data_IF_036276365070
#
_entry.id   IF_036276365070
#
_cell.length_a   1.000
_cell.length_b   1.000
_cell.length_c   1.000
_cell.angle_alpha   90.00
_cell.angle_beta   90.00
_cell.angle_gamma   90.00
#
_symmetry.space_group_name_H-M   'P 1'
#
loop_
_entity.id
_entity.type
_entity.pdbx_description
1 polymer ?
#
# COMPACT_ATOMS: atom_id res chain seq x y z
N UNK A 1 -18.62 3.71 -25.08
CA UNK A 1 -16.84 3.54 -25.20
C UNK A 1 -16.08 4.45 -24.22
N UNK A 2 -16.59 5.39 -23.48
CA UNK A 2 -16.36 6.11 -22.71
C UNK A 2 -16.00 5.23 -21.16
N UNK A 3 -16.51 4.46 -20.89
CA UNK A 3 -15.90 3.80 -20.01
C UNK A 3 -15.10 3.09 -20.09
N UNK A 4 -14.62 2.54 -20.77
CA UNK A 4 -13.31 1.92 -20.94
C UNK A 4 -11.88 3.02 -21.15
N UNK A 5 -12.35 3.97 -21.43
CA UNK A 5 -11.26 5.09 -21.37
C UNK A 5 -10.77 5.43 -20.24
N UNK A 6 -11.26 5.50 -19.42
CA UNK A 6 -11.86 5.66 -18.18
C UNK A 6 -10.54 4.66 -16.97
N UNK A 7 -10.99 3.28 -17.23
CA UNK A 7 -10.09 2.16 -16.59
C UNK A 7 -8.50 2.24 -17.10
N UNK A 8 -8.56 2.56 -18.14
CA UNK A 8 -6.83 2.57 -19.02
C UNK A 8 -6.60 3.71 -18.34
N UNK A 9 -6.70 4.99 -17.98
CA UNK A 9 -6.18 5.90 -17.78
C UNK A 9 -5.71 5.60 -16.09
N UNK A 10 -6.53 4.97 -15.74
CA UNK A 10 -6.04 4.26 -14.21
C UNK A 10 -5.03 3.68 -14.10
N UNK A 11 -5.25 2.31 -14.54
CA UNK A 11 -4.19 1.84 -14.87
C UNK A 11 -3.29 1.92 -15.42
N UNK A 12 -2.83 2.92 -16.33
CA UNK A 12 -1.28 3.65 -16.67
C UNK A 12 -0.69 4.42 -15.49
N UNK A 13 -1.21 5.00 -14.63
CA UNK A 13 -1.14 5.83 -13.35
C UNK A 13 -0.20 5.16 -12.04
N UNK A 14 -1.44 3.69 -12.33
CA UNK A 14 -0.51 2.37 -11.16
C UNK A 14 0.89 2.01 -11.98
N UNK A 15 1.56 2.49 -12.88
CA UNK A 15 2.86 1.39 -13.01
C UNK A 15 4.14 2.69 -13.14
N UNK A 16 4.07 4.22 -12.77
CA UNK A 16 5.24 4.85 -12.19
C UNK A 16 5.60 5.78 -13.42
N UNK A 17 4.72 5.71 -14.19
CA UNK A 17 4.81 5.93 -15.48
C UNK A 17 5.37 7.97 -15.71
N UNK A 18 5.18 8.64 -14.40
CA UNK A 18 4.51 9.85 -14.17
C UNK A 18 5.86 10.90 -14.87
N UNK A 19 7.05 10.94 -15.54
CA UNK A 19 7.51 12.02 -15.96
C UNK A 19 9.01 11.11 -17.28
N UNK A 20 8.03 10.46 -18.03
CA UNK A 20 9.07 9.29 -19.57
C UNK A 20 7.71 10.47 -20.27
N UNK A 21 8.39 10.84 -21.75
CA UNK A 21 7.84 11.08 -22.53
C UNK A 21 6.88 9.97 -22.87
N UNK A 22 5.56 10.27 -22.48
CA UNK A 22 4.39 9.54 -22.82
C UNK A 22 4.08 9.63 -23.70
N UNK A 23 4.43 8.58 -24.60
CA UNK A 23 3.55 8.10 -25.84
C UNK A 23 2.32 8.23 -26.20
N UNK A 24 2.10 9.40 -27.27
CA UNK A 24 0.42 9.70 -27.49
C UNK A 24 -0.33 8.47 -27.54
N UNK A 25 -1.35 8.30 -27.04
CA UNK A 25 -2.46 6.96 -26.96
C UNK A 25 -2.33 6.54 -27.65
N UNK A 26 -2.66 6.83 -28.95
CA UNK A 26 -2.34 5.73 -29.91
C UNK A 26 -1.16 5.34 -30.25
N UNK A 27 0.18 5.61 -29.96
CA UNK A 27 0.84 4.90 -30.16
C UNK A 27 1.49 3.82 -29.47
N UNK A 28 1.07 4.14 -28.23
CA UNK A 28 0.89 3.12 -26.91
C UNK A 28 0.23 1.62 -27.68
N UNK A 29 -1.32 2.09 -27.80
CA UNK A 29 -1.69 0.85 -28.17
C UNK A 29 -1.40 -0.10 -29.56
N UNK A 30 -0.37 0.66 -30.21
CA UNK A 30 -0.44 0.25 -31.41
C UNK A 30 1.11 -1.06 -30.85
N UNK A 31 1.62 -0.72 -30.09
CA UNK A 31 3.18 -1.56 -29.29
C UNK A 31 2.81 -1.67 -27.83
N UNK A 32 2.07 -2.20 -27.16
CA UNK A 32 2.01 -2.06 -25.94
C UNK A 32 2.98 -3.12 -25.17
N UNK A 33 3.77 -3.66 -25.69
CA UNK A 33 4.67 -4.92 -25.42
C UNK A 33 5.79 -4.23 -25.44
N UNK A 34 6.27 -3.00 -26.42
CA UNK A 34 7.31 -2.39 -26.43
C UNK A 34 7.84 -1.22 -25.29
N UNK A 35 6.22 -0.69 -25.16
CA UNK A 35 6.26 0.39 -24.36
C UNK A 35 6.30 -0.05 -22.87
N UNK A 36 5.96 -0.98 -22.07
CA UNK A 36 6.00 -1.84 -21.06
C UNK A 36 7.28 -2.73 -20.90
N UNK A 37 8.12 -2.99 -22.12
CA UNK A 37 9.20 -3.31 -21.53
C UNK A 37 10.19 -2.29 -21.74
N UNK A 38 10.20 -0.92 -22.37
CA UNK A 38 10.82 0.14 -22.21
C UNK A 38 10.75 0.37 -21.18
N UNK A 39 9.70 1.17 -19.99
CA UNK A 39 9.08 1.20 -18.66
C UNK A 39 10.38 0.48 -17.89
N UNK A 40 9.76 -1.09 -17.89
CA UNK A 40 10.71 -2.09 -17.05
C UNK A 40 11.88 -1.53 -17.16
N UNK A 41 12.93 -1.56 -17.78
CA UNK A 41 14.28 -1.09 -18.04
C UNK A 41 14.57 0.38 -17.56
N UNK A 42 13.46 1.51 -17.98
CA UNK A 42 13.72 2.75 -17.13
C UNK A 42 13.72 2.72 -15.88
N UNK A 43 12.66 1.46 -15.24
CA UNK A 43 12.96 1.22 -14.01
C UNK A 43 14.08 0.86 -13.44
N UNK A 44 14.10 -0.37 -13.91
CA UNK A 44 15.48 -0.85 -13.55
C UNK A 44 16.98 0.18 -13.72
N UNK A 45 16.89 0.33 -14.45
CA UNK A 45 17.92 1.71 -14.23
C UNK A 45 17.83 2.74 -13.21
N UNK A 46 16.61 3.42 -12.90
CA UNK A 46 16.36 3.93 -11.92
C UNK A 46 15.87 4.15 -11.08
N UNK A 47 15.86 2.79 -10.57
CA UNK A 47 15.19 1.93 -8.78
C UNK A 47 15.64 2.54 -7.83
N UNK A 48 17.24 3.10 -8.25
CA UNK A 48 17.44 3.63 -6.45
C UNK A 48 17.11 5.30 -6.40
N UNK A 49 16.82 6.13 -7.98
CA UNK A 49 16.00 6.89 -7.80
C UNK A 49 14.61 7.23 -6.81
N UNK A 50 13.82 6.08 -7.98
CA UNK A 50 12.64 5.68 -7.36
C UNK A 50 12.68 5.41 -6.23
N UNK A 51 13.62 4.62 -4.96
CA UNK A 51 13.29 4.31 -3.98
C UNK A 51 13.17 5.38 -3.11
N UNK A 52 14.45 6.31 -3.07
CA UNK A 52 14.81 7.45 -2.59
C UNK A 52 13.66 8.24 -2.42
N UNK A 53 12.93 8.54 -3.79
CA UNK A 53 11.85 9.33 -3.49
C UNK A 53 10.37 8.86 -3.60
N UNK A 54 10.54 7.49 -3.33
CA UNK A 54 9.08 7.01 -1.95
C UNK A 54 9.25 6.74 -0.94
N UNK A 55 10.94 6.81 -0.12
CA UNK A 55 10.97 6.91 1.18
C UNK A 55 10.78 8.31 1.87
N UNK A 56 10.99 9.72 0.82
CA UNK A 56 10.89 10.62 1.02
C UNK A 56 8.93 10.88 1.34
N UNK A 57 8.41 10.42 0.48
CA UNK A 57 7.24 10.72 0.17
C UNK A 57 6.21 9.61 0.80
N UNK A 58 6.42 8.84 1.30
CA UNK A 58 5.67 7.63 2.06
C UNK A 58 4.37 8.14 2.88
N UNK A 59 4.24 9.00 3.43
CA UNK A 59 3.48 9.94 3.85
C UNK A 59 2.17 9.64 3.02
N UNK A 60 2.89 10.85 1.64
CA UNK A 60 1.56 11.13 0.65
C UNK A 60 1.23 9.75 0.05
N UNK A 61 1.68 8.79 -0.20
CA UNK A 61 1.43 7.65 -0.29
C UNK A 61 0.41 6.91 0.24
N UNK A 62 0.96 6.66 1.23
CA UNK A 62 -0.05 6.07 2.37
C UNK A 62 -1.65 7.40 2.13
N UNK A 63 -1.53 7.99 2.22
CA UNK A 63 -2.89 9.47 2.74
C UNK A 63 -3.51 8.80 0.80
N UNK A 64 -3.00 8.93 -0.23
CA UNK A 64 -2.88 9.00 -1.65
C UNK A 64 -4.13 7.23 -2.04
N UNK A 65 -3.29 6.45 -1.03
CA UNK A 65 -3.85 4.64 -1.05
C UNK A 65 -5.46 4.80 -0.36
N UNK A 66 -5.62 5.71 0.62
CA UNK A 66 -6.64 5.64 1.50
C UNK A 66 -7.86 6.28 0.63
N UNK A 67 -7.31 7.70 -0.05
CA UNK A 67 -8.54 8.17 -0.53
C UNK A 67 -9.24 7.09 -1.50
N UNK A 68 -8.27 6.57 -2.16
CA UNK A 68 -8.66 5.36 -3.38
C UNK A 68 -9.42 4.54 -3.00
N UNK A 69 -9.34 4.24 -1.56
CA UNK A 69 -9.99 3.02 -1.30
C UNK A 69 -10.67 3.46 -0.51
N UNK A 70 -11.17 4.34 0.03
CA UNK A 70 -12.45 5.14 0.55
C UNK A 70 -13.62 4.97 -0.73
N UNK A 71 -12.98 5.92 -1.49
CA UNK A 71 -13.77 6.31 -2.82
C UNK A 71 -14.28 5.02 -3.24
N UNK A 72 -13.00 3.94 -3.60
CA UNK A 72 -13.54 2.57 -3.88
C UNK A 72 -14.88 1.82 -3.28
N UNK A 73 -14.76 1.59 -1.76
CA UNK A 73 -15.74 1.09 -1.30
C UNK A 73 -16.49 2.32 -0.53
N UNK A 74 -16.99 3.26 -0.58
CA UNK A 74 -18.01 4.37 -0.26
C UNK A 74 -17.58 4.43 1.08
N UNK A 75 -16.51 4.56 1.73
CA UNK A 75 -16.28 4.64 2.97
C UNK A 75 -15.87 6.34 3.28
N UNK A 76 -16.51 6.76 4.72
CA UNK A 76 -15.98 7.75 4.93
C UNK A 76 -14.24 8.13 5.55
N UNK A 77 -14.19 9.56 5.31
CA UNK A 77 -12.51 9.75 4.88
C UNK A 77 -12.67 11.06 5.57
N UNK A 78 -11.64 11.49 6.19
CA UNK A 78 -11.32 13.00 6.88
C UNK A 78 -9.81 12.96 7.43
N UNK A 79 -8.87 12.26 7.19
CA UNK A 79 -7.70 12.32 7.57
C UNK A 79 -6.45 13.11 6.52
N UNK A 80 -5.63 13.61 7.14
CA UNK A 80 -4.54 14.61 5.96
C UNK A 80 -3.33 13.75 6.50
N UNK A 81 -2.11 14.38 5.73
CA UNK A 81 -0.68 13.99 5.98
C UNK A 81 -0.43 14.04 7.25
N UNK A 82 -0.51 15.24 8.04
CA UNK A 82 -0.40 15.44 9.62
C UNK A 82 -1.05 14.41 10.52
N UNK A 83 -1.86 13.96 10.44
CA UNK A 83 -2.92 12.78 11.28
C UNK A 83 -2.08 11.59 10.95
N UNK A 84 -1.57 11.23 9.73
CA UNK A 84 -0.69 9.88 9.57
C UNK A 84 0.83 10.45 10.20
N UNK A 85 1.33 11.17 9.79
CA UNK A 85 2.78 11.52 10.60
C UNK A 85 2.70 11.81 12.37
N UNK A 86 1.19 11.88 13.23
CA UNK A 86 1.24 11.93 14.36
C UNK A 86 1.33 10.66 14.90
N UNK A 87 0.58 9.28 14.01
CA UNK A 87 0.55 7.75 14.32
C UNK A 87 1.71 7.42 13.96
N UNK A 88 2.74 7.66 13.44
CA UNK A 88 3.68 7.19 12.66
C UNK A 88 4.48 6.52 14.22
N UNK A 89 4.60 5.13 14.43
CA UNK A 89 5.78 4.48 15.46
C UNK A 89 6.98 5.24 15.46
N UNK A 90 7.46 6.21 16.50
CA UNK A 90 8.88 7.26 16.79
C UNK A 90 9.74 5.87 16.57
N UNK A 91 9.99 5.01 16.96
CA UNK A 91 11.03 3.94 16.52
C UNK A 91 10.84 3.05 15.16
N UNK A 92 9.77 3.82 14.33
CA UNK A 92 9.80 2.90 13.17
C UNK A 92 9.45 1.38 13.00
N UNK A 93 8.99 1.22 13.99
CA UNK A 93 8.80 -0.47 14.02
C UNK A 93 7.22 -0.75 14.05
N UNK A 94 6.79 -1.63 13.98
CA UNK A 94 5.27 -2.70 13.96
C UNK A 94 4.60 -2.64 15.09
N UNK A 95 3.58 -1.57 15.55
CA UNK A 95 3.81 -1.72 17.33
C UNK A 95 2.37 -3.20 17.45
N UNK A 96 2.20 -3.80 16.53
CA UNK A 96 1.75 -5.18 16.55
C UNK A 96 2.50 -6.14 16.47
N UNK A 97 3.87 -6.20 15.94
CA UNK A 97 4.71 -7.62 15.85
C UNK A 97 5.74 -7.16 16.11
N UNK A 98 6.45 -6.37 16.86
CA UNK A 98 7.43 -5.13 16.65
C UNK A 98 8.66 -5.26 16.18
N UNK A 99 8.61 -5.60 14.43
CA UNK A 99 9.33 -5.71 13.52
C UNK A 99 9.63 -4.26 12.88
N UNK A 100 10.98 -4.16 12.53
CA UNK A 100 11.58 -2.87 11.59
C UNK A 100 10.70 -2.78 10.72
N UNK A 101 10.28 -1.43 10.06
CA UNK A 101 9.71 -1.46 8.80
C UNK A 101 10.57 -1.48 8.01
N UNK A 102 10.78 -1.26 6.72
CA UNK A 102 11.29 -1.65 5.42
C UNK A 102 10.65 -0.33 4.40
N UNK A 103 11.05 0.58 4.66
CA UNK A 103 10.72 1.35 3.49
C UNK A 103 11.49 1.68 1.95
N UNK A 104 10.49 1.54 1.10
CA UNK A 104 11.09 1.15 -0.20
C UNK A 104 11.55 -0.03 -1.12
N UNK A 105 10.95 -1.39 -0.41
CA UNK A 105 11.16 -2.66 -0.83
C UNK A 105 10.14 -2.96 -2.23
N UNK A 106 10.16 -2.66 -3.09
CA UNK A 106 9.47 -3.20 -4.31
C UNK A 106 9.33 -4.79 -4.44
N UNK A 107 10.06 -5.54 -4.03
CA UNK A 107 9.34 -7.34 -3.78
C UNK A 107 8.24 -7.31 -3.22
N UNK A 108 7.14 -7.80 -4.05
CA UNK A 108 5.92 -8.21 -4.07
C UNK A 108 5.20 -8.76 -2.91
N UNK A 109 6.31 -9.09 -1.80
CA UNK A 109 6.07 -9.37 -0.70
C UNK A 109 6.82 -9.15 0.82
N UNK A 110 7.06 -7.66 0.61
CA UNK A 110 7.83 -6.62 1.70
C UNK A 110 7.01 -6.94 2.70
N UNK A 111 6.43 -7.99 3.60
CA UNK A 111 5.53 -7.86 4.77
C UNK A 111 5.84 -7.15 5.98
N UNK A 112 7.51 -6.86 5.81
CA UNK A 112 7.76 -5.72 6.34
C UNK A 112 7.68 -4.15 6.49
N UNK A 113 6.85 -3.67 5.29
CA UNK A 113 6.64 -2.47 4.77
C UNK A 113 5.55 -1.86 5.82
N UNK A 114 5.26 -0.77 6.04
CA UNK A 114 4.55 0.06 6.77
C UNK A 114 3.56 0.10 5.66
N UNK A 115 1.84 -0.22 6.69
CA UNK A 115 0.75 0.14 5.95
C UNK A 115 0.00 0.57 6.61
N UNK A 116 -0.86 1.69 6.59
CA UNK A 116 -2.15 2.35 6.65
C UNK A 116 -3.26 1.79 7.08
N UNK A 117 -3.53 1.16 8.27
CA UNK A 117 -4.53 0.56 8.23
C UNK A 117 -6.13 1.45 9.44
N UNK A 118 -7.15 0.42 9.01
CA UNK A 118 -8.00 0.68 10.12
C UNK A 118 -8.14 0.29 10.99
N UNK A 119 -8.51 0.96 12.44
CA UNK A 119 -9.05 -0.07 13.45
C UNK A 119 -10.57 -0.66 13.51
N UNK A 120 -11.27 -0.14 13.08
CA UNK A 120 -12.47 -0.58 12.87
C UNK A 120 -12.94 -0.17 10.88
N UNK A 121 -12.71 -1.27 10.21
CA UNK A 121 -13.06 -1.15 9.08
C UNK A 121 -14.02 -0.53 8.40
N UNK A 122 -15.16 -0.39 8.83
CA UNK A 122 -16.50 0.19 8.96
C UNK A 122 -16.57 1.53 8.92
N UNK A 123 -15.82 2.45 10.00
CA UNK A 123 -15.70 3.27 10.30
C UNK A 123 -14.96 4.41 8.66
N UNK A 124 -14.33 3.51 8.12
CA UNK A 124 -13.54 4.30 7.56
C UNK A 124 -12.29 4.95 7.75
N UNK A 125 -11.41 5.84 6.94
CA UNK A 125 -10.32 6.39 7.43
C UNK A 125 -10.78 7.59 8.18
N UNK A 126 -10.91 7.73 9.59
CA UNK A 126 -11.09 8.72 9.85
C UNK A 126 -10.67 8.65 11.07
N UNK A 127 -10.25 10.59 11.98
CA UNK A 127 -9.22 10.47 12.61
C UNK A 127 -9.53 9.47 14.24
N UNK A 128 -8.73 9.30 14.78
CA UNK A 128 -8.76 7.82 15.58
C UNK A 128 -8.47 6.61 15.48
N UNK A 129 -9.28 6.13 13.97
CA UNK A 129 -9.12 4.90 13.24
C UNK A 129 -8.73 4.43 12.30
N UNK A 130 -7.45 5.40 12.20
CA UNK A 130 -6.39 4.69 11.63
C UNK A 130 -4.80 4.33 12.53
N UNK A 131 -3.89 3.33 12.07
CA UNK A 131 -2.70 3.09 12.85
C UNK A 131 -2.41 2.19 11.69
N UNK A 132 -0.40 2.76 12.35
CA UNK A 132 0.68 2.28 11.32
C UNK A 132 1.02 1.07 11.61
N UNK A 133 0.87 0.05 10.99
CA UNK A 133 0.97 -1.01 11.26
C UNK A 133 2.04 -2.02 10.14
N UNK A 134 3.12 -3.22 10.42
CA UNK A 134 3.24 -3.93 8.77
C UNK A 134 2.45 -4.24 8.31
N UNK A 135 2.91 -4.53 6.52
CA UNK A 135 1.86 -5.32 6.01
C UNK A 135 1.43 -6.39 6.23
N UNK A 136 2.68 -7.44 6.92
CA UNK A 136 1.84 -8.91 7.69
C UNK A 136 1.15 -8.78 8.77
N UNK A 137 0.86 -7.78 9.70
CA UNK A 137 -0.16 -7.75 10.52
C UNK A 137 -1.26 -7.06 9.98
N UNK A 138 -1.01 -6.45 9.03
CA UNK A 138 -2.57 -5.93 8.57
C UNK A 138 -3.09 -7.44 7.45
N UNK A 139 -2.22 -8.12 7.11
CA UNK A 139 -2.73 -9.29 6.10
C UNK A 139 -3.17 -9.94 7.39
N UNK A 140 -2.83 -10.08 8.76
CA UNK A 140 -2.96 -11.70 9.40
C UNK A 140 -4.71 -10.62 9.72
N UNK A 141 -4.51 -9.74 10.49
CA UNK A 141 -6.07 -9.47 10.31
C UNK A 141 -7.15 -9.19 9.51
N UNK A 142 -6.82 -8.76 8.14
CA UNK A 142 -7.52 -8.82 6.79
C UNK A 142 -8.97 -8.47 7.12
N UNK A 143 -9.85 -9.49 7.08
CA UNK A 143 -11.45 -9.61 7.81
C UNK A 143 -12.02 -10.09 8.70
N UNK A 144 -10.72 -10.88 9.53
CA UNK A 144 -10.60 -11.30 10.67
C UNK A 144 -11.06 -10.51 11.92
N UNK A 145 -12.11 -10.50 12.86
CA UNK A 145 -12.42 -10.02 14.20
C UNK A 145 -11.00 -10.25 15.21
N UNK A 146 -10.51 -9.41 16.44
CA UNK A 146 -9.53 -9.56 17.14
C UNK A 146 -9.40 -10.76 17.70
N UNK A 147 -11.17 -11.12 18.34
CA UNK A 147 -11.29 -12.55 19.21
C UNK A 147 -11.11 -13.51 17.91
N UNK A 148 -11.41 -13.56 16.59
CA UNK A 148 -10.72 -14.51 15.89
C UNK A 148 -9.03 -14.78 15.57
N UNK A 149 -8.76 -14.03 15.35
CA UNK A 149 -6.95 -13.72 15.59
C UNK A 149 -6.55 -14.80 16.98
N UNK A 150 -7.55 -14.29 17.99
CA UNK A 150 -6.83 -14.93 19.38
C UNK A 150 -6.99 -16.22 19.53
N UNK A 151 -8.40 -16.73 19.10
CA UNK A 151 -8.57 -18.13 18.45
C UNK A 151 -7.42 -18.72 17.55
N UNK A 152 -6.89 -18.44 16.40
CA UNK A 152 -6.26 -18.71 15.79
C UNK A 152 -5.11 -19.16 16.39
N UNK A 153 -3.94 -17.62 17.22
CA UNK A 153 -2.61 -18.19 17.81
C UNK A 153 -3.31 -18.81 19.04
N UNK A 154 -3.88 -19.02 19.92
CA UNK A 154 -4.30 -19.83 21.01
C UNK A 154 -3.79 -21.36 20.61
N UNK A 155 -4.08 -21.80 19.01
CA UNK A 155 -4.71 -23.14 18.51
C UNK A 155 -3.50 -22.95 18.21
N UNK A 156 -2.47 -22.66 17.42
CA UNK A 156 -1.40 -22.89 17.00
C UNK A 156 -0.05 -23.03 17.99
N UNK A 157 -0.79 -22.45 18.84
CA UNK A 157 0.46 -22.38 20.16
C UNK A 157 0.50 -23.68 20.74
N UNK A 158 -0.76 -24.17 21.07
CA UNK A 158 -1.20 -25.42 21.84
C UNK A 158 -0.65 -26.40 20.94
N UNK A 159 -0.55 -26.09 19.81
CA UNK A 159 -0.26 -27.68 19.02
C UNK A 159 1.22 -27.45 18.89
N UNK A 160 2.01 -26.15 19.04
CA UNK A 160 3.49 -26.20 19.38
C UNK A 160 4.52 -26.38 20.94
N UNK A 161 3.27 -26.27 22.01
CA UNK A 161 3.54 -26.51 22.93
C UNK A 161 3.26 -28.09 23.75
N UNK A 162 2.73 -28.55 22.63
CA UNK A 162 2.52 -29.92 22.44
C UNK A 162 3.45 -30.88 21.87
N UNK A 163 4.56 -30.75 20.87
CA UNK A 163 5.40 -31.15 20.45
C UNK A 163 6.92 -31.13 21.43
#
# INVERSE_FOLDING_TARGET
MLSVLLTVNLKLAQHGWRHIDMPRKEQYWKNPEYYRAKGREEYKRNKKKYKKRYKSNIIKSKLHGAIQRAKKHNLPFDITEQDIKDIWPIDNKCPALNIQFIIGGYDTQNYDSPALDRIIPSKGYVKGNIQIVSALANGIMSSATPEQVLQVGHYFKKLIDSK
#
